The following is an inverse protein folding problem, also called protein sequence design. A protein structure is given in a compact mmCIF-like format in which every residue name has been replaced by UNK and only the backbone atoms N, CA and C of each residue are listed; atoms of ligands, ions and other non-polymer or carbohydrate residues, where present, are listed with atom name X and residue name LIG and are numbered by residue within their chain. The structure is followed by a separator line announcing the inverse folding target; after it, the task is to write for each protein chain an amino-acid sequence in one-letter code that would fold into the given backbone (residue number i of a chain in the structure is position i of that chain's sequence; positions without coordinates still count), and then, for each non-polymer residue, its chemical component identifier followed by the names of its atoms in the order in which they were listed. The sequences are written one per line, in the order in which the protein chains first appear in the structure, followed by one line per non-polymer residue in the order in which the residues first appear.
data_IF_876482069200
#
_entry.id   IF_876482069200
#
_cell.length_a   1.000
_cell.length_b   1.000
_cell.length_c   1.000
_cell.angle_alpha   90.00
_cell.angle_beta   90.00
_cell.angle_gamma   90.00
#
_symmetry.space_group_name_H-M   'P 1'
#
loop_
_entity.id
_entity.type
_entity.pdbx_description
1 polymer ?
#
# COMPACT_ATOMS: atom_id res chain seq x y z
N UNK A 1 6.16 36.40 -13.73
CA UNK A 1 7.64 35.30 -13.79
C UNK A 1 6.96 34.23 -13.27
N UNK A 2 6.50 33.58 -14.11
CA UNK A 2 6.17 32.38 -14.20
C UNK A 2 6.95 31.33 -13.89
N UNK A 3 7.50 30.80 -12.45
CA UNK A 3 8.25 29.67 -12.16
C UNK A 3 8.09 28.78 -13.39
N UNK A 4 9.34 27.96 -14.12
CA UNK A 4 9.73 27.38 -15.07
C UNK A 4 8.95 25.96 -14.67
N UNK A 5 7.46 25.30 -14.53
CA UNK A 5 8.00 24.04 -14.81
C UNK A 5 8.61 23.24 -15.24
N UNK A 6 9.89 22.70 -15.01
CA UNK A 6 10.60 21.67 -15.55
C UNK A 6 9.71 20.50 -15.92
N UNK A 7 9.21 20.07 -16.98
CA UNK A 7 7.87 19.25 -17.36
C UNK A 7 9.35 17.82 -16.99
N UNK A 8 8.72 17.54 -16.38
CA UNK A 8 9.05 16.23 -15.67
C UNK A 8 9.10 15.06 -16.89
N UNK A 9 10.04 14.76 -17.29
CA UNK A 9 10.14 13.34 -18.33
C UNK A 9 9.08 12.07 -17.87
N UNK A 10 8.61 11.63 -18.45
CA UNK A 10 7.22 11.21 -18.57
C UNK A 10 7.77 9.32 -18.01
N UNK A 11 7.85 8.72 -17.12
CA UNK A 11 8.31 7.69 -16.62
C UNK A 11 8.05 6.58 -17.46
N UNK A 12 8.81 5.51 -18.25
CA UNK A 12 8.65 4.39 -18.81
C UNK A 12 8.09 3.79 -17.91
N UNK A 13 6.41 3.29 -18.02
CA UNK A 13 6.10 2.53 -17.12
C UNK A 13 6.25 0.94 -17.47
N UNK A 14 6.66 0.27 -16.76
CA UNK A 14 6.87 -1.34 -17.22
C UNK A 14 6.25 -2.43 -16.52
N UNK A 15 5.57 -1.47 -15.35
CA UNK A 15 4.76 -2.97 -14.86
C UNK A 15 3.79 -1.82 -13.56
N UNK A 16 2.66 -2.39 -13.30
CA UNK A 16 2.14 -2.23 -11.93
C UNK A 16 2.18 -3.05 -11.01
N UNK A 17 2.27 -2.75 -9.48
CA UNK A 17 2.74 -3.69 -8.61
C UNK A 17 2.00 -3.49 -7.46
N UNK A 18 0.75 -4.21 -6.94
CA UNK A 18 0.58 -4.65 -5.76
C UNK A 18 1.68 -4.67 -4.59
N UNK A 19 2.20 -3.90 -3.99
CA UNK A 19 3.10 -3.80 -2.63
C UNK A 19 2.59 -3.93 -0.73
N UNK A 20 2.83 -4.55 -0.27
CA UNK A 20 2.40 -4.69 0.80
C UNK A 20 2.85 -3.45 1.67
N UNK A 21 1.92 -3.36 2.52
CA UNK A 21 2.21 -1.45 3.44
C UNK A 21 3.63 -1.87 4.24
N UNK A 22 3.45 -3.31 4.76
CA UNK A 22 4.55 -3.93 5.99
C UNK A 22 5.93 -3.31 4.95
N UNK A 23 6.29 -3.49 4.18
CA UNK A 23 8.06 -3.89 4.06
C UNK A 23 7.93 -2.48 2.64
N UNK A 24 9.44 -2.56 2.65
CA UNK A 24 10.25 -1.42 1.70
C UNK A 24 10.58 -2.22 0.95
N UNK A 25 9.58 -3.38 0.18
CA UNK A 25 9.70 -3.49 -1.52
C UNK A 25 9.74 -2.92 -2.14
N UNK A 26 11.20 -2.76 -2.75
CA UNK A 26 11.82 -1.75 -3.72
C UNK A 26 11.20 -2.62 -4.94
N UNK A 27 11.10 -2.10 -5.87
CA UNK A 27 10.81 -1.83 -7.45
C UNK A 27 12.03 -1.36 -8.07
N UNK A 28 11.90 -1.98 -9.51
CA UNK A 28 12.57 -1.65 -10.34
C UNK A 28 12.21 0.02 -10.98
N UNK A 29 12.71 1.00 -12.01
CA UNK A 29 12.86 2.43 -11.82
C UNK A 29 11.47 2.60 -12.84
N UNK A 30 11.07 1.48 -13.61
CA UNK A 30 9.81 1.48 -14.24
C UNK A 30 8.23 1.00 -13.89
N UNK A 31 8.61 0.59 -12.44
CA UNK A 31 7.24 -0.13 -11.55
C UNK A 31 6.76 1.05 -11.06
N UNK A 32 5.36 0.91 -11.25
CA UNK A 32 5.01 1.77 -10.47
C UNK A 32 4.00 0.44 -9.16
N UNK A 33 4.54 0.83 -7.87
CA UNK A 33 4.09 0.67 -6.86
C UNK A 33 2.52 0.91 -6.77
N UNK A 34 1.90 0.42 -5.67
CA UNK A 34 0.10 0.46 -5.09
C UNK A 34 0.77 -0.30 -3.68
N UNK A 35 0.47 0.98 -2.80
CA UNK A 35 0.59 0.28 -1.54
C UNK A 35 -0.97 -0.26 -1.07
N UNK A 36 -0.75 -1.35 -0.08
CA UNK A 36 -2.16 -2.35 0.37
C UNK A 36 -1.57 -2.51 2.21
N UNK A 37 -2.18 -2.57 3.13
CA UNK A 37 -1.62 -2.96 4.12
C UNK A 37 -2.43 -4.45 4.25
N UNK A 38 -2.06 -5.60 4.07
CA UNK A 38 -2.08 -6.65 4.36
C UNK A 38 -2.16 -7.71 2.71
N UNK A 39 -1.79 -7.74 2.23
CA UNK A 39 -1.37 -8.13 0.36
C UNK A 39 -2.34 -8.61 0.38
N UNK A 40 -3.45 -7.75 0.57
CA UNK A 40 -4.56 -8.22 -0.20
C UNK A 40 -5.71 -9.00 0.07
N UNK A 41 -5.05 -10.22 1.07
CA UNK A 41 -5.30 -11.19 1.54
C UNK A 41 -6.23 -10.98 2.22
N UNK A 42 -7.34 -11.61 2.85
CA UNK A 42 -7.95 -11.71 4.08
C UNK A 42 -8.49 -13.03 4.63
N UNK A 43 -8.06 -13.34 6.02
CA UNK A 43 -8.88 -14.30 6.95
C UNK A 43 -9.63 -14.23 7.75
N UNK A 44 -11.01 -14.52 7.52
CA UNK A 44 -11.91 -13.68 8.35
C UNK A 44 -12.30 -14.97 9.58
N UNK A 45 -11.03 -15.98 9.34
CA UNK A 45 -11.47 -16.80 10.89
C UNK A 45 -9.82 -16.87 11.87
N UNK A 46 -10.15 -16.49 12.75
CA UNK A 46 -9.06 -16.48 13.84
C UNK A 46 -8.30 -15.05 13.87
N UNK A 47 -7.03 -15.62 13.99
CA UNK A 47 -5.80 -13.95 13.78
C UNK A 47 -6.27 -13.30 15.46
N UNK A 48 -5.60 -12.32 15.49
CA UNK A 48 -5.47 -10.97 16.24
C UNK A 48 -6.83 -10.12 16.06
N UNK A 49 -7.54 -9.91 16.42
CA UNK A 49 -8.62 -9.44 16.41
C UNK A 49 -8.88 -8.03 17.26
N UNK A 50 -7.92 -7.82 17.99
CA UNK A 50 -7.21 -6.39 18.64
C UNK A 50 -6.32 -5.40 17.40
N UNK A 51 -5.50 -6.30 16.74
CA UNK A 51 -4.45 -5.37 15.62
C UNK A 51 -5.27 -5.66 14.23
N UNK A 52 -6.07 -6.30 13.75
CA UNK A 52 -7.13 -6.69 12.73
C UNK A 52 -8.08 -7.50 13.21
N UNK A 53 -9.54 -6.24 13.66
CA UNK A 53 -10.34 -6.95 13.82
C UNK A 53 -11.29 -7.53 12.39
N UNK A 54 -12.29 -8.60 12.58
CA UNK A 54 -13.11 -8.85 11.85
C UNK A 54 -13.50 -8.37 10.76
N UNK A 55 -14.26 -6.94 11.49
CA UNK A 55 -15.13 -6.25 10.76
C UNK A 55 -13.91 -5.52 9.99
N UNK A 56 -12.62 -5.31 9.81
CA UNK A 56 -12.12 -4.20 9.30
C UNK A 56 -11.21 -5.15 8.04
N UNK A 57 -11.58 -6.60 8.67
CA UNK A 57 -11.14 -7.61 7.21
C UNK A 57 -12.08 -8.39 6.15
N UNK A 58 -13.43 -8.16 6.61
CA UNK A 58 -14.49 -8.05 5.86
C UNK A 58 -14.94 -6.98 5.32
N UNK A 59 -14.40 -5.82 5.76
CA UNK A 59 -14.16 -4.38 4.82
C UNK A 59 -12.97 -4.20 3.69
N UNK A 60 -12.52 -5.08 4.37
CA UNK A 60 -11.16 -4.90 3.51
C UNK A 60 -11.18 -6.33 2.09
N UNK A 61 -12.40 -6.88 2.09
CA UNK A 61 -12.47 -8.10 1.36
C UNK A 61 -13.38 -7.50 0.49
N UNK A 62 -14.44 -6.49 1.29
CA UNK A 62 -14.98 -5.53 0.03
C UNK A 62 -14.98 -4.78 -0.57
N UNK A 63 -13.61 -4.16 -0.22
CA UNK A 63 -12.76 -3.17 -1.00
C UNK A 63 -11.86 -3.25 -2.40
N UNK A 64 -11.20 -4.99 -1.54
CA UNK A 64 -9.71 -5.62 -2.88
C UNK A 64 -10.48 -5.18 -4.24
N UNK A 65 -11.48 -6.08 -4.32
CA UNK A 65 -12.57 -6.24 -5.85
C UNK A 65 -11.88 -4.59 -6.88
N UNK A 66 -12.24 -3.16 -5.97
CA UNK A 66 -12.36 -2.56 -6.56
C UNK A 66 -10.75 -2.27 -6.76
N UNK A 67 -9.94 -2.13 -5.55
CA UNK A 67 -8.33 -1.87 -6.22
C UNK A 67 -7.75 -2.52 -6.83
N UNK A 68 -8.34 -3.85 -7.32
CA UNK A 68 -7.57 -4.93 -8.18
C UNK A 68 -7.98 -4.45 -9.57
N UNK A 69 -9.74 -4.39 -9.39
CA UNK A 69 -10.34 -4.11 -10.84
C UNK A 69 -9.48 -2.50 -11.06
N UNK A 70 -9.67 -1.71 -10.12
CA UNK A 70 -8.82 -0.52 -10.61
C UNK A 70 -7.21 -0.42 -11.73
N UNK A 71 -6.26 -1.29 -10.55
CA UNK A 71 -5.10 -1.84 -11.10
C UNK A 71 -4.52 -2.47 -12.34
N UNK A 72 -5.89 -3.06 -12.89
CA UNK A 72 -5.65 -3.80 -13.84
C UNK A 72 -6.23 -2.57 -15.23
N UNK A 73 -6.73 -1.75 -15.06
CA UNK A 73 -7.09 -0.97 -15.70
C UNK A 73 -5.96 0.08 -16.02
N UNK A 74 -5.25 0.14 -14.99
CA UNK A 74 -4.22 1.56 -14.89
C UNK A 74 -3.21 0.51 -15.97
N UNK A 75 -3.16 -0.82 -15.23
CA UNK A 75 -2.02 -1.34 -16.41
C UNK A 75 -1.96 -1.59 -17.60
N UNK A 76 -3.53 -1.96 -18.25
CA UNK A 76 -3.57 -2.01 -19.09
C UNK A 76 -4.02 -1.11 -20.15
N UNK A 77 -4.36 0.12 -19.35
CA UNK A 77 -3.85 1.58 -20.11
C UNK A 77 -2.48 1.87 -20.17
N UNK A 78 -1.70 1.48 -19.92
CA UNK A 78 -0.14 2.01 -20.01
C UNK A 78 0.27 1.15 -20.98
N UNK A 79 -0.67 -0.28 -21.54
CA UNK A 79 -0.11 -1.39 -22.19
C UNK A 79 1.15 -2.30 -21.29
N UNK A 80 1.11 -2.25 -19.91
CA UNK A 80 1.76 -3.52 -18.81
C UNK A 80 0.32 -4.27 -18.05
N UNK A 81 1.73 -5.64 -17.74
CA UNK A 81 0.70 -6.44 -16.94
C UNK A 81 1.14 -5.44 -15.47
N UNK A 82 -0.31 -6.26 -14.49
CA UNK A 82 -0.58 -5.98 -13.49
C UNK A 82 -0.14 -7.18 -12.37
N UNK A 83 0.96 -6.77 -11.11
CA UNK A 83 1.38 -8.16 -10.43
C UNK A 83 1.33 -7.76 -9.04
N UNK A 84 1.28 -9.07 -8.38
CA UNK A 84 1.20 -9.03 -6.79
C UNK A 84 2.29 -10.04 -6.58
N UNK A 85 2.74 -10.26 -5.58
CA UNK A 85 3.55 -10.84 -4.48
C UNK A 85 3.42 -11.60 -3.16
N UNK A 86 4.03 -12.62 -2.78
CA UNK A 86 3.81 -12.98 -1.49
C UNK A 86 5.65 -12.91 -0.74
N UNK A 87 5.61 -12.45 0.84
CA UNK A 87 7.07 -12.04 1.12
C UNK A 87 6.73 -13.02 2.61
N UNK A 88 7.91 -13.28 3.04
CA UNK A 88 8.29 -13.96 4.63
C UNK A 88 7.92 -13.18 5.72
N UNK A 89 7.58 -13.18 6.46
CA UNK A 89 7.08 -12.32 7.72
C UNK A 89 6.40 -10.96 7.46
N UNK A 90 5.69 -11.28 6.36
CA UNK A 90 4.50 -10.62 6.63
C UNK A 90 3.86 -9.47 7.78
N UNK A 91 4.20 -9.27 8.35
CA UNK A 91 3.29 -8.22 10.18
C UNK A 91 1.78 -7.98 9.75
N UNK A 92 1.21 -7.96 8.64
CA UNK A 92 -0.20 -7.81 8.19
C UNK A 92 -0.72 -9.30 7.83
N UNK A 93 -0.26 -10.33 7.19
CA UNK A 93 -0.63 -12.06 7.60
C UNK A 93 -0.22 -12.64 8.57
N UNK A 94 0.30 -12.02 9.56
CA UNK A 94 0.82 -12.24 10.53
C UNK A 94 -0.29 -11.90 12.03
N UNK A 95 -1.01 -10.94 11.52
CA UNK A 95 -1.70 -10.29 12.00
C UNK A 95 -2.77 -10.83 12.65
N UNK A 96 -3.14 -11.30 11.23
CA UNK A 96 -4.01 -12.55 10.64
C UNK A 96 -4.60 -14.07 10.75
N UNK A 97 -3.04 -14.07 11.97
CA UNK A 97 -2.90 -15.62 11.96
C UNK A 97 -2.57 -16.50 10.93
N UNK A 98 -1.76 -15.80 9.79
CA UNK A 98 -1.82 -16.49 8.01
C UNK A 98 -0.47 -16.81 8.69
N UNK A 99 -0.32 -18.08 8.18
CA UNK A 99 1.13 -18.79 8.22
C UNK A 99 1.62 -18.49 7.18
N UNK A 100 2.86 -18.25 6.89
CA UNK A 100 3.91 -18.17 5.47
C UNK A 100 3.60 -19.06 5.03
N UNK A 101 3.34 -20.28 4.71
CA UNK A 101 2.56 -21.43 4.05
C UNK A 101 1.81 -21.00 3.16
N UNK A 102 0.48 -20.99 4.19
CA UNK A 102 -0.81 -20.58 3.72
C UNK A 102 -0.73 -18.78 2.95
N UNK A 103 0.06 -17.72 3.35
CA UNK A 103 0.46 -16.99 2.76
C UNK A 103 0.54 -16.93 1.05
N UNK A 104 1.24 -17.90 0.54
CA UNK A 104 1.87 -18.28 -0.13
C UNK A 104 0.82 -18.77 -1.50
N UNK A 105 -0.03 -19.83 -0.66
CA UNK A 105 -1.00 -20.40 -1.27
C UNK A 105 -2.44 -18.99 -1.51
N UNK A 106 -2.55 -18.42 -0.52
CA UNK A 106 -3.73 -17.23 -0.51
C UNK A 106 -3.52 -15.83 -1.06
N UNK A 107 -2.10 -15.89 -1.80
CA UNK A 107 -1.66 -14.50 -2.49
C UNK A 107 -2.11 -15.28 -3.77
N UNK A 108 -1.45 -16.55 -4.50
CA UNK A 108 -1.76 -16.88 -5.63
C UNK A 108 -3.03 -17.37 -5.72
N UNK A 109 -4.25 -17.56 -4.80
CA UNK A 109 -5.44 -17.43 -4.43
C UNK A 109 -5.73 -15.98 -5.30
N UNK A 110 -5.58 -15.32 -4.59
CA UNK A 110 -5.86 -13.75 -4.55
C UNK A 110 -5.99 -13.61 -5.83
N UNK A 111 -4.55 -13.34 -6.45
CA UNK A 111 -4.50 -13.15 -7.89
C UNK A 111 -4.64 -13.77 -8.88
N UNK A 112 -5.13 -14.61 -9.02
CA UNK A 112 -6.02 -15.53 -9.79
C UNK A 112 -7.25 -15.22 -10.05
N UNK A 113 -8.15 -15.12 -9.06
CA UNK A 113 -9.26 -14.60 -8.53
C UNK A 113 -9.82 -13.50 -9.15
N UNK A 114 -8.73 -12.66 -8.80
CA UNK A 114 -8.93 -10.87 -9.21
C UNK A 114 -8.45 -10.49 -11.15
N UNK A 115 -7.80 -11.81 -11.43
CA UNK A 115 -6.73 -11.46 -12.51
C UNK A 115 -5.75 -10.30 -12.89
N UNK A 116 -4.96 -10.87 -11.61
CA UNK A 116 -3.52 -10.33 -11.29
C UNK A 116 -2.29 -11.03 -11.71
N UNK A 117 -1.09 -11.40 -12.17
CA UNK A 117 0.17 -12.12 -12.10
C UNK A 117 0.16 -11.98 -11.02
N UNK A 118 0.68 -13.49 -10.12
CA UNK A 118 1.31 -13.71 -9.00
C UNK A 118 3.18 -13.73 -9.64
N UNK A 119 3.77 -12.69 -8.92
CA UNK A 119 5.17 -12.71 -9.85
C UNK A 119 6.07 -13.83 -9.09
N UNK A 120 5.68 -13.83 -7.69
CA UNK A 120 6.25 -14.51 -6.65
C UNK A 120 6.61 -14.61 -5.68
N UNK A 121 7.48 -15.13 -4.59
CA UNK A 121 7.74 -15.45 -3.42
C UNK A 121 8.42 -14.45 -3.44
N UNK A 122 8.80 -13.19 -2.49
CA UNK A 122 10.07 -12.50 -2.23
C UNK A 122 10.94 -12.65 -1.33
N UNK A 123 12.41 -13.15 -2.05
CA UNK A 123 12.61 -13.31 -0.71
C UNK A 123 13.78 -12.26 -0.23
N UNK A 124 14.37 -12.49 1.68
CA UNK A 124 15.18 -11.04 1.83
C UNK A 124 16.47 -11.11 0.78
N UNK A 125 16.38 -9.85 0.17
CA UNK A 125 17.48 -9.77 -0.17
C UNK A 125 18.13 -7.93 -0.13
N UNK A 126 19.34 -7.93 -0.25
CA UNK A 126 20.56 -6.62 -0.53
C UNK A 126 20.24 -5.84 -1.54
N UNK A 127 20.05 -6.54 -2.80
CA UNK A 127 20.53 -6.46 -3.59
C UNK A 127 18.99 -6.69 -4.85
N UNK A 128 18.85 -6.09 -5.82
CA UNK A 128 17.69 -6.24 -7.03
C UNK A 128 17.69 -7.72 -7.65
N UNK A 129 16.83 -8.25 -7.54
CA UNK A 129 16.35 -9.57 -7.61
C UNK A 129 15.45 -9.71 -9.45
N UNK A 130 15.60 -10.20 -10.12
CA UNK A 130 14.40 -10.54 -11.05
C UNK A 130 13.80 -11.83 -10.85
N UNK A 131 12.31 -11.37 -10.58
CA UNK A 131 11.51 -12.63 -9.90
C UNK A 131 11.03 -13.07 -10.92
N UNK A 132 11.24 -14.39 -11.17
CA UNK A 132 11.56 -15.34 -12.24
C UNK A 132 11.58 -14.97 -13.87
N UNK A 133 10.72 -15.39 -14.92
CA UNK A 133 11.19 -15.22 -16.26
C UNK A 133 10.88 -13.56 -16.60
N UNK A 134 10.03 -12.95 -15.56
CA UNK A 134 9.21 -11.75 -16.02
C UNK A 134 9.87 -10.84 -15.93
N UNK A 135 10.97 -10.38 -16.13
CA UNK A 135 12.47 -8.85 -16.04
C UNK A 135 11.98 -8.02 -15.22
N UNK A 136 11.25 -8.72 -13.99
CA UNK A 136 10.51 -7.48 -12.73
C UNK A 136 11.58 -7.58 -11.69
N UNK A 137 12.34 -6.69 -11.67
CA UNK A 137 13.25 -6.45 -10.50
C UNK A 137 12.09 -5.66 -9.51
N UNK A 138 12.28 -7.12 -8.29
CA UNK A 138 11.77 -6.57 -7.03
C UNK A 138 12.58 -7.31 -5.98
N UNK A 139 12.51 -6.34 -5.05
CA UNK A 139 13.38 -7.36 -3.89
C UNK A 139 13.27 -6.59 -2.45
N UNK A 140 13.18 -7.51 -1.25
CA UNK A 140 12.94 -6.71 0.19
C UNK A 140 14.34 -6.71 0.72
N UNK A 141 14.26 -5.99 1.41
CA UNK A 141 15.33 -5.95 2.48
C UNK A 141 14.61 -4.91 3.94
N UNK A 142 15.14 -6.42 5.01
CA UNK A 142 15.09 -6.24 6.26
C UNK A 142 16.35 -6.34 7.13
N UNK A 143 16.48 -5.27 7.93
CA UNK A 143 17.95 -5.41 8.48
C UNK A 143 17.41 -6.34 10.07
N UNK A 144 16.77 -7.21 10.36
CA UNK A 144 17.08 -7.96 11.61
C UNK A 144 16.31 -7.10 12.83
N UNK A 145 15.14 -6.11 12.33
CA UNK A 145 14.46 -5.19 13.42
C UNK A 145 13.00 -5.08 13.19
N UNK A 146 11.64 -5.02 14.15
CA UNK A 146 10.92 -4.51 14.13
C UNK A 146 10.50 -3.44 12.93
N UNK A 147 9.47 -3.56 11.70
CA UNK A 147 9.00 -2.49 11.18
C UNK A 147 9.74 -1.21 10.92
N UNK A 148 10.60 -0.57 10.67
CA UNK A 148 11.10 0.67 10.98
C UNK A 148 10.65 1.62 9.74
N UNK A 149 9.61 2.73 9.93
CA UNK A 149 9.24 3.33 8.97
C UNK A 149 9.16 4.58 9.99
N UNK A 150 9.62 5.81 8.81
CA UNK A 150 9.68 7.12 9.78
C UNK A 150 8.00 8.11 9.26
N UNK A 151 7.48 7.71 8.62
CA UNK A 151 6.57 8.34 8.16
C UNK A 151 5.72 7.40 6.72
N UNK A 152 4.08 8.15 6.47
CA UNK A 152 3.80 7.21 5.15
C UNK A 152 3.72 8.09 4.18
N UNK A 153 3.92 7.31 2.70
CA UNK A 153 3.81 8.63 1.74
C UNK A 153 2.14 7.75 0.92
N UNK A 154 1.32 8.31 0.75
CA UNK A 154 -0.35 8.35 0.49
C UNK A 154 -0.10 8.76 -0.80
N UNK A 155 -0.55 8.05 -1.81
CA UNK A 155 -0.66 8.25 -2.91
C UNK A 155 -1.63 8.53 -3.61
N UNK A 156 -2.18 9.48 -4.60
CA UNK A 156 -3.32 10.33 -5.03
C UNK A 156 -3.33 10.02 -6.48
N UNK A 157 -2.49 9.84 -7.36
CA UNK A 157 -2.19 10.19 -8.81
C UNK A 157 -1.87 9.01 -9.50
N UNK A 158 -1.68 7.74 -9.03
CA UNK A 158 -1.42 6.97 -9.86
C UNK A 158 -0.16 6.10 -9.23
N UNK A 159 0.23 5.66 -7.84
CA UNK A 159 1.32 5.14 -7.46
C UNK A 159 2.42 6.26 -7.51
N UNK A 160 3.59 5.48 -7.21
CA UNK A 160 5.59 6.29 -7.05
C UNK A 160 6.14 5.16 -7.22
N UNK A 161 7.14 5.60 -8.48
CA UNK A 161 7.92 4.83 -8.60
C UNK A 161 9.09 5.14 -7.56
N UNK A 162 10.48 4.05 -7.80
CA UNK A 162 11.52 4.15 -6.74
C UNK A 162 12.10 5.45 -7.27
N UNK A 163 12.00 6.26 -8.23
CA UNK A 163 12.77 7.59 -8.08
C UNK A 163 12.14 8.44 -7.65
N UNK A 164 10.98 8.21 -7.92
CA UNK A 164 10.12 9.14 -6.77
C UNK A 164 9.78 9.01 -5.52
N UNK A 165 9.73 7.94 -5.24
CA UNK A 165 9.84 7.74 -3.91
C UNK A 165 11.36 8.27 -2.90
N UNK A 166 12.05 8.00 -3.85
CA UNK A 166 13.55 8.49 -3.41
C UNK A 166 14.02 9.88 -2.75
N UNK A 167 13.08 10.46 -3.91
CA UNK A 167 13.27 12.05 -3.52
C UNK A 167 12.06 12.34 -2.27
N UNK A 168 10.92 11.58 -2.77
CA UNK A 168 9.72 11.81 -1.46
C UNK A 168 10.80 11.74 0.12
N UNK A 169 10.95 10.19 0.05
CA UNK A 169 11.60 9.49 1.39
C UNK A 169 13.19 10.27 1.87
N UNK A 170 14.27 11.23 0.88
CA UNK A 170 14.86 11.81 1.67
C UNK A 170 15.93 10.91 2.37
N UNK A 171 15.94 9.91 1.82
CA UNK A 171 16.81 8.41 3.58
C UNK A 171 16.25 8.06 4.36
N UNK A 172 14.78 8.58 4.23
CA UNK A 172 14.27 7.60 5.21
C UNK A 172 13.70 6.72 4.88
N UNK A 173 13.12 6.22 5.44
CA UNK A 173 12.11 4.59 5.27
C UNK A 173 10.54 4.95 5.36
N UNK A 174 9.88 4.71 4.60
CA UNK A 174 8.38 5.06 4.09
C UNK A 174 7.65 3.77 4.17
N UNK A 175 6.31 3.81 5.00
CA UNK A 175 5.26 3.10 4.17
C UNK A 175 4.27 3.44 3.42
N UNK A 176 3.87 3.20 2.44
CA UNK A 176 3.13 3.46 1.04
C UNK A 176 1.67 3.00 1.52
N UNK A 177 1.01 3.83 1.44
CA UNK A 177 -0.76 3.58 0.72
C UNK A 177 -0.88 3.94 -0.14
N UNK A 178 -1.55 3.57 -1.40
CA UNK A 178 -2.19 4.10 -2.74
C UNK A 178 -3.79 4.31 -2.01
N UNK A 179 -4.44 5.47 -2.59
CA UNK A 179 -5.67 6.36 -2.59
C UNK A 179 -5.93 5.91 -4.09
N UNK A 180 -5.24 5.92 -4.88
CA UNK A 180 -5.83 5.86 -6.10
C UNK A 180 -6.80 5.35 -7.09
N UNK A 181 -7.06 4.02 -6.24
CA UNK A 181 -8.78 3.27 -6.63
C UNK A 181 -9.92 4.12 -6.43
N UNK A 182 -9.60 4.85 -5.47
CA UNK A 182 -10.78 5.39 -4.36
C UNK A 182 -12.20 5.96 -5.32
N UNK A 183 -11.54 6.99 -6.42
CA UNK A 183 -12.49 7.77 -7.22
C UNK A 183 -13.34 6.50 -7.70
N UNK A 184 -12.78 5.62 -8.80
CA UNK A 184 -13.11 4.80 -9.05
C UNK A 184 -14.17 3.52 -8.14
N UNK A 185 -13.45 3.55 -6.97
CA UNK A 185 -14.25 2.55 -6.51
C UNK A 185 -16.12 3.47 -6.26
N UNK A 186 -15.66 4.47 -5.50
CA UNK A 186 -17.20 5.49 -5.56
C UNK A 186 -17.97 5.62 -6.54
N UNK A 187 -17.67 5.70 -7.87
CA UNK A 187 -18.59 5.73 -9.06
C UNK A 187 -18.52 4.17 -9.23
N UNK A 188 -18.15 3.20 -8.76
CA UNK A 188 -19.05 1.74 -8.69
C UNK A 188 -19.56 1.94 -7.52
N UNK A 189 -20.10 2.61 -6.92
CA UNK A 189 -20.78 2.28 -6.16
C UNK A 189 -20.33 2.28 -4.55
N UNK A 190 -19.15 1.87 -4.72
CA UNK A 190 -18.74 2.06 -3.02
C UNK A 190 -19.12 3.38 -2.31
N UNK A 191 -19.49 3.21 -1.19
CA UNK A 191 -20.00 4.28 -0.09
C UNK A 191 -18.43 4.83 0.27
N UNK A 192 -18.27 5.90 0.29
CA UNK A 192 -17.08 7.06 1.07
C UNK A 192 -16.58 6.75 2.11
N UNK A 193 -17.75 6.51 2.81
CA UNK A 193 -17.38 6.13 4.30
C UNK A 193 -16.70 4.91 4.27
N UNK A 194 -17.02 3.67 3.94
CA UNK A 194 -16.13 2.51 3.58
C UNK A 194 -14.80 2.67 3.30
N UNK A 195 -14.77 3.75 1.96
CA UNK A 195 -13.16 3.88 1.58
C UNK A 195 -12.68 4.53 3.01
N UNK A 196 -12.93 5.74 3.11
CA UNK A 196 -12.55 6.38 4.74
C UNK A 196 -12.08 5.58 5.31
N UNK A 197 -13.22 4.38 6.29
CA UNK A 197 -12.72 3.32 6.91
C UNK A 197 -11.65 2.51 7.14
N UNK A 198 -11.76 2.41 5.58
CA UNK A 198 -10.49 1.18 5.11
C UNK A 198 -9.23 2.10 5.08
N UNK A 199 -9.18 3.15 4.70
CA UNK A 199 -7.95 3.73 4.90
C UNK A 199 -7.26 4.28 6.41
N UNK A 200 -8.20 4.44 6.96
CA UNK A 200 -8.13 4.46 8.41
C UNK A 200 -7.52 3.74 9.25
N UNK A 201 -8.12 2.58 8.73
CA UNK A 201 -7.82 1.54 9.61
C UNK A 201 -6.56 1.00 8.85
N UNK A 202 -5.91 1.32 7.28
CA UNK A 202 -4.50 0.80 7.42
C UNK A 202 -3.56 1.63 7.63
N UNK A 203 -3.61 3.00 7.55
CA UNK A 203 -3.28 4.24 8.88
C UNK A 203 -2.53 3.37 9.96
N UNK A 204 -3.17 3.25 10.59
CA UNK A 204 -3.56 2.70 12.02
C UNK A 204 -2.64 1.16 12.45
N UNK A 205 -2.93 0.62 11.20
CA UNK A 205 -2.06 -0.82 11.39
C UNK A 205 -0.83 -0.37 10.95
N UNK A 206 -0.38 0.19 10.04
CA UNK A 206 0.89 0.85 9.45
C UNK A 206 1.33 1.14 10.95
N UNK A 207 0.52 2.18 11.37
CA UNK A 207 1.32 2.84 12.71
C UNK A 207 1.54 2.02 13.73
N UNK A 208 0.68 0.82 14.03
CA UNK A 208 1.20 -0.17 15.47
C UNK A 208 1.91 -0.83 14.89
N UNK A 209 2.11 -1.72 13.51
CA UNK A 209 3.21 -1.68 13.23
C UNK A 209 4.79 -1.41 13.20
N UNK A 210 4.90 -0.12 12.91
CA UNK A 210 6.08 0.84 13.27
C UNK A 210 5.94 1.87 14.32
N UNK A 211 7.39 1.44 15.11
CA UNK A 211 8.17 1.91 15.89
C UNK A 211 8.14 3.52 15.92
N UNK A 212 9.17 3.74 14.72
CA UNK A 212 9.62 5.09 15.20
C UNK A 212 8.34 6.41 14.25
N UNK A 213 7.21 5.61 13.71
CA UNK A 213 6.05 6.51 13.33
C UNK A 213 5.41 6.55 14.71
N UNK A 214 5.32 5.46 15.66
CA UNK A 214 4.78 5.49 16.83
C UNK A 214 5.22 6.87 17.71
N UNK A 215 5.98 7.06 17.65
CA UNK A 215 6.99 8.18 18.74
C UNK A 215 6.79 9.87 17.94
N UNK A 216 5.65 9.68 16.96
CA UNK A 216 6.18 11.57 16.10
C UNK A 216 4.69 11.75 16.24
N UNK A 217 3.31 11.13 16.55
CA UNK A 217 2.30 11.32 16.85
C UNK A 217 2.34 13.37 17.25
N UNK A 218 1.37 13.42 16.31
CA UNK A 218 1.48 14.83 16.25
C UNK A 218 2.18 16.07 15.30
N UNK A 219 3.10 15.23 14.44
CA UNK A 219 4.25 16.00 13.60
C UNK A 219 3.65 15.37 12.19
N UNK A 220 2.52 17.09 11.34
CA UNK A 220 2.24 16.52 9.84
C UNK A 220 3.08 16.00 9.09
N UNK A 221 4.19 16.16 9.25
CA UNK A 221 5.24 15.40 8.23
C UNK A 221 5.14 14.10 8.49
N UNK A 222 4.70 13.46 9.36
CA UNK A 222 4.61 11.76 9.17
C UNK A 222 3.56 11.18 7.78
N UNK A 223 2.63 12.40 7.44
CA UNK A 223 1.98 11.82 5.92
C UNK A 223 1.92 12.61 5.46
N UNK A 224 2.55 11.97 4.33
CA UNK A 224 3.11 12.64 2.95
C UNK A 224 2.43 12.55 2.20
N UNK A 225 1.37 13.36 1.46
CA UNK A 225 0.64 12.92 0.14
C UNK A 225 1.46 12.74 -1.20
N UNK A 226 1.27 12.11 -2.22
CA UNK A 226 2.18 12.42 -3.41
C UNK A 226 1.19 12.19 -4.18
N UNK A 227 1.33 13.08 -5.12
CA UNK A 227 0.72 13.04 -6.81
C UNK A 227 1.54 12.75 -7.91
N UNK A 228 1.30 11.69 -8.48
CA UNK A 228 2.02 11.07 -9.29
C UNK A 228 1.54 11.56 -11.02
N UNK A 229 0.79 12.37 -11.00
CA UNK A 229 0.40 13.32 -11.57
C UNK A 229 -0.07 12.27 -12.99
N UNK A 230 -0.30 10.49 -12.89
CA UNK A 230 -0.99 9.99 -13.66
C UNK A 230 -2.39 9.85 -14.37
N UNK A 231 -2.70 10.20 -13.05
CA UNK A 231 -4.83 10.16 -13.52
C UNK A 231 -4.94 11.83 -13.38
N UNK A 232 -6.41 11.71 -14.03
CA UNK A 232 -6.93 13.01 -14.79
C UNK A 232 -6.82 14.10 -12.94
N UNK A 233 -7.14 15.01 -13.18
CA UNK A 233 -7.18 15.98 -12.59
C UNK A 233 -8.33 16.07 -11.40
N UNK A 234 -9.82 15.25 -11.84
CA UNK A 234 -10.57 14.84 -10.62
C UNK A 234 -10.14 13.83 -9.91
N UNK A 235 -10.13 12.56 -10.91
CA UNK A 235 -9.77 11.77 -9.90
C UNK A 235 -8.85 11.81 -8.79
N UNK A 236 -7.48 12.62 -8.91
CA UNK A 236 -6.42 13.08 -8.28
C UNK A 236 -7.21 13.73 -6.90
N UNK A 237 -7.84 14.52 -7.59
CA UNK A 237 -8.66 15.39 -6.44
C UNK A 237 -9.29 14.47 -5.73
N UNK A 238 -10.14 14.09 -5.93
CA UNK A 238 -11.78 12.95 -4.88
C UNK A 238 -10.45 11.98 -4.06
N UNK A 239 -9.54 11.53 -4.82
CA UNK A 239 -8.62 10.59 -3.97
C UNK A 239 -8.21 11.54 -2.77
N UNK A 240 -7.27 12.55 -3.28
CA UNK A 240 -7.02 13.21 -2.30
C UNK A 240 -7.58 13.75 -1.17
N UNK A 241 -9.15 14.37 -1.24
CA UNK A 241 -10.13 14.44 -0.77
C UNK A 241 -10.34 13.24 0.53
N UNK A 242 -10.43 12.06 0.31
CA UNK A 242 -10.59 11.26 1.17
C UNK A 242 -9.62 10.76 1.54
N UNK A 243 -8.33 11.10 1.02
CA UNK A 243 -6.79 10.53 2.43
C UNK A 243 -7.06 11.60 3.08
N UNK A 244 -7.43 13.21 3.29
CA UNK A 244 -7.25 13.96 3.76
C UNK A 244 -8.28 13.60 5.06
N UNK A 245 -9.38 13.41 4.83
CA UNK A 245 -10.39 12.43 5.85
C UNK A 245 -10.05 12.03 6.30
N UNK A 246 -9.12 10.86 5.62
CA UNK A 246 -8.82 9.49 6.65
C UNK A 246 -7.85 9.49 7.09
N UNK A 247 -6.51 10.67 7.13
CA UNK A 247 -5.69 10.86 7.95
C UNK A 247 -5.84 11.42 9.18
N UNK A 248 -6.93 12.64 8.48
CA UNK A 248 -7.58 13.56 10.17
C UNK A 248 -8.23 12.62 11.40
N UNK A 249 -9.01 11.82 10.82
CA UNK A 249 -9.71 10.83 11.78
C UNK A 249 -8.23 9.39 12.56
N UNK A 250 -7.55 9.66 11.48
CA UNK A 250 -6.57 8.41 11.83
C UNK A 250 -5.69 9.20 13.06
N UNK A 251 -5.17 10.58 13.32
CA UNK A 251 -4.40 11.33 13.79
C UNK A 251 -5.07 11.41 14.89
N UNK A 252 -6.74 11.41 15.13
CA UNK A 252 -7.49 12.05 16.35
C UNK A 252 -7.36 10.26 17.10
N UNK A 253 -7.63 9.47 16.02
CA UNK A 253 -7.84 8.18 16.91
C UNK A 253 -6.02 7.52 17.56
N UNK A 254 -5.08 8.13 17.01
CA UNK A 254 -3.84 7.54 17.38
C UNK A 254 -3.93 8.34 18.47
N UNK A 255 -3.91 9.42 18.78
CA UNK A 255 -3.99 10.49 19.74
C UNK A 255 -4.61 10.17 20.95
N UNK A 256 -5.28 9.32 20.36
CA UNK A 256 -6.58 9.07 21.54
C UNK A 256 -5.72 7.41 22.18
N UNK A 257 -4.69 6.66 21.74
CA UNK A 257 -4.22 5.38 21.90
C UNK A 257 -5.45 4.40 21.21
N UNK A 258 -6.11 4.77 20.17
CA UNK A 258 -6.69 3.55 19.46
C UNK A 258 -6.37 2.96 18.77
N UNK A 259 -4.68 2.95 18.74
CA UNK A 259 -3.77 2.24 18.01
C UNK A 259 -3.60 1.12 19.06
N UNK A 260 -3.30 1.26 20.26
CA UNK A 260 -2.92 0.22 21.22
C UNK A 260 -3.59 -0.90 21.63
N UNK A 261 -5.16 -0.10 21.08
CA UNK A 261 -5.82 -1.57 21.24
C UNK A 261 -5.77 -2.70 19.76
N UNK A 262 -4.81 -2.39 19.11
CA UNK A 262 -3.85 -3.09 18.39
C UNK A 262 -2.49 -4.15 18.62
N UNK A 263 -2.17 -3.99 19.83
CA UNK A 263 -0.62 -3.81 20.47
C UNK A 263 -1.00 -5.04 21.99
N UNK A 264 -1.64 -4.75 22.69
CA UNK A 264 -2.18 -5.97 23.99
C UNK A 264 -2.19 -7.33 23.91
N UNK A 265 -1.52 -8.11 23.59
CA UNK A 265 -0.36 -8.65 24.40
C UNK A 265 0.25 -9.64 24.07
#
# INVERSE_FOLDING_TARGET
MEAGIEKKEAVQITAVMEGCMDEDVKVGSGVIKIGLAGSGVTNESGGNEELYPIQYRKLMKKVSPYVDSWMKRFAKKNGVAAYTTSHPACGAGEAQGIKESDLIVATKQNAHENGIEYAGHLEISSEPKNLGDKNLEIWFTRKGGPHTADFFILTTGGGITRSEKTTVEGGHAAFDISADWVKDALDEGLARRDAVDILVFQLKLGYAIAHKIAHKIGDVSVFKVFNGNRLDSESSRVNADVVNESVEIAKQEIEKGNWKKAFHH
#
